data_IF_940432078413
#
_entry.id   IF_940432078413
#
_cell.length_a   1.000
_cell.length_b   1.000
_cell.length_c   1.000
_cell.angle_alpha   90.00
_cell.angle_beta   90.00
_cell.angle_gamma   90.00
#
_symmetry.space_group_name_H-M   'P 1'
#
loop_
_entity.id
_entity.type
_entity.pdbx_description
1 polymer ?
#
# COMPACT_ATOMS: atom_id res chain seq x y z
N UNK A 1 -16.45 -19.90 -13.68
CA UNK A 1 -16.08 -19.78 -12.08
C UNK A 1 -16.11 -17.85 -11.90
N UNK A 2 -17.09 -17.37 -10.93
CA UNK A 2 -17.27 -15.62 -11.08
C UNK A 2 -15.93 -15.24 -9.75
N UNK A 3 -15.22 -14.59 -10.62
CA UNK A 3 -14.37 -13.89 -10.03
C UNK A 3 -14.43 -13.24 -8.93
N UNK A 4 -14.29 -13.34 -7.25
CA UNK A 4 -15.20 -13.05 -6.32
C UNK A 4 -14.18 -11.32 -5.96
N UNK A 5 -12.90 -11.72 -5.75
CA UNK A 5 -11.95 -10.48 -5.35
C UNK A 5 -11.50 -9.38 -7.07
N UNK A 6 -11.45 -8.50 -6.75
CA UNK A 6 -10.70 -7.99 -8.01
C UNK A 6 -10.38 -6.30 -7.60
N UNK A 7 -9.89 -5.67 -7.93
CA UNK A 7 -9.27 -3.77 -8.18
C UNK A 7 -9.46 -3.63 -9.73
N UNK A 8 -10.13 -2.09 -9.16
CA UNK A 8 -10.83 -1.47 -10.30
C UNK A 8 -9.72 -0.65 -9.85
N UNK A 9 -9.77 0.65 -10.67
CA UNK A 9 -9.15 1.80 -11.07
C UNK A 9 -10.29 3.36 -11.02
N UNK A 10 -10.16 4.29 -10.19
CA UNK A 10 -11.49 4.87 -9.98
C UNK A 10 -11.63 5.65 -11.31
N UNK A 11 -12.39 6.72 -11.68
CA UNK A 11 -12.88 7.81 -12.53
C UNK A 11 -11.50 8.52 -12.04
N UNK A 12 -11.46 9.34 -11.07
CA UNK A 12 -10.64 10.03 -11.08
C UNK A 12 -9.16 9.48 -10.90
N UNK A 13 -8.91 8.60 -10.77
CA UNK A 13 -7.69 7.79 -10.93
C UNK A 13 -7.00 7.48 -12.41
N UNK A 14 -8.29 7.31 -13.29
CA UNK A 14 -8.02 7.36 -14.70
C UNK A 14 -7.66 8.32 -15.64
N UNK A 15 -8.46 9.37 -14.93
CA UNK A 15 -8.00 10.70 -15.28
C UNK A 15 -6.50 11.39 -15.02
N UNK A 16 -6.06 11.30 -13.57
CA UNK A 16 -4.74 11.46 -13.31
C UNK A 16 -3.79 10.67 -13.98
N UNK A 17 -3.91 9.43 -14.23
CA UNK A 17 -2.95 8.35 -15.28
C UNK A 17 -3.13 8.56 -16.28
N UNK A 18 -4.15 9.36 -17.11
CA UNK A 18 -4.12 9.92 -18.46
C UNK A 18 -3.64 10.80 -18.34
N UNK A 19 -3.62 11.88 -17.53
CA UNK A 19 -2.98 13.41 -17.67
C UNK A 19 -1.26 13.04 -17.87
N UNK A 20 -1.07 12.22 -16.90
CA UNK A 20 0.54 11.56 -16.83
C UNK A 20 0.85 11.54 -17.78
N UNK A 21 0.21 10.91 -19.14
CA UNK A 21 0.93 10.58 -20.07
C UNK A 21 1.20 11.72 -21.20
N UNK A 22 0.56 12.82 -21.00
CA UNK A 22 0.72 14.14 -21.88
C UNK A 22 2.50 14.64 -21.74
N UNK A 23 2.72 15.32 -23.00
CA UNK A 23 4.25 15.79 -22.80
C UNK A 23 3.98 16.88 -21.52
N UNK A 24 4.72 16.60 -20.79
CA UNK A 24 5.19 17.92 -19.29
C UNK A 24 4.03 17.13 -18.40
N UNK A 25 3.40 16.05 -18.37
CA UNK A 25 2.38 15.55 -17.72
C UNK A 25 3.24 15.11 -16.18
N UNK A 26 2.62 15.43 -15.14
CA UNK A 26 3.44 14.86 -13.93
C UNK A 26 2.88 13.31 -13.31
N UNK A 27 3.44 12.52 -13.51
CA UNK A 27 3.73 11.14 -13.41
C UNK A 27 2.54 10.96 -11.42
N UNK A 28 1.58 9.88 -11.36
CA UNK A 28 0.84 9.59 -10.62
C UNK A 28 2.12 9.34 -9.34
N UNK A 29 1.51 9.70 -8.59
CA UNK A 29 3.18 9.80 -7.27
C UNK A 29 1.88 8.78 -6.29
N UNK A 30 2.09 7.38 -6.12
CA UNK A 30 1.39 6.87 -5.02
C UNK A 30 2.16 6.56 -3.83
N UNK A 31 1.63 7.25 -2.39
CA UNK A 31 2.13 7.53 -1.40
C UNK A 31 1.35 6.59 0.30
N UNK A 32 0.21 6.14 -0.26
CA UNK A 32 -0.57 6.10 0.73
C UNK A 32 -1.39 4.91 0.34
N UNK A 33 -1.63 3.81 1.47
CA UNK A 33 -2.73 2.93 1.68
C UNK A 33 -3.39 2.64 2.45
N UNK A 34 -5.02 2.30 2.02
CA UNK A 34 -5.69 2.10 3.45
C UNK A 34 -6.48 1.01 3.01
N UNK A 35 -6.91 0.32 4.23
CA UNK A 35 -7.47 -0.75 4.13
C UNK A 35 -9.02 -0.62 4.85
N UNK A 36 -9.99 -1.25 4.57
CA UNK A 36 -11.15 -1.31 5.43
C UNK A 36 -11.81 -2.39 5.49
N UNK A 37 -12.90 -2.29 6.47
CA UNK A 37 -13.58 -3.49 6.82
C UNK A 37 -15.31 -3.65 5.81
N UNK A 38 -14.84 -2.37 4.58
CA UNK A 38 -16.44 -3.06 4.45
C UNK A 38 -17.48 -2.63 4.71
N UNK A 39 -17.43 -2.10 6.02
CA UNK A 39 -18.78 -1.83 6.79
C UNK A 39 -19.44 -3.05 7.04
N UNK A 40 -18.93 -3.99 7.40
CA UNK A 40 -18.51 -5.12 8.02
C UNK A 40 -19.37 -6.64 6.83
N UNK A 41 -19.43 -6.03 5.39
CA UNK A 41 -19.33 -7.11 4.35
C UNK A 41 -18.57 -6.84 3.08
N UNK A 42 -18.02 -8.06 2.40
CA UNK A 42 -17.32 -7.48 1.04
C UNK A 42 -17.76 -6.89 0.03
N UNK A 43 -17.03 -5.55 -0.23
CA UNK A 43 -17.90 -4.53 -0.75
C UNK A 43 -17.40 -5.02 -2.16
N UNK A 44 -18.61 -4.33 -3.31
CA UNK A 44 -17.87 -4.63 -4.87
C UNK A 44 -17.50 -3.06 -5.01
N UNK A 45 -15.94 -3.19 -5.49
CA UNK A 45 -15.43 -2.02 -5.65
C UNK A 45 -15.65 -1.60 -6.73
N UNK A 46 -16.04 -0.50 -6.87
CA UNK A 46 -16.60 0.80 -7.98
C UNK A 46 -15.89 1.88 -8.34
N UNK A 47 -15.86 1.92 -9.74
CA UNK A 47 -14.77 3.10 -10.40
C UNK A 47 -15.22 4.53 -9.64
N UNK A 48 -16.88 4.55 -9.47
CA UNK A 48 -17.10 6.14 -9.04
C UNK A 48 -16.48 6.27 -7.51
N UNK A 49 -16.10 5.47 -6.88
CA UNK A 49 -15.57 5.52 -5.57
C UNK A 49 -14.77 6.48 -5.41
N UNK A 50 -15.42 7.48 -4.05
CA UNK A 50 -13.90 8.53 -3.66
C UNK A 50 -13.16 8.10 -2.89
N UNK A 51 -13.53 7.21 -2.26
CA UNK A 51 -13.07 6.85 -0.96
C UNK A 51 -13.90 4.88 -0.32
N UNK A 52 -13.16 4.57 0.13
CA UNK A 52 -13.61 3.03 1.55
C UNK A 52 -14.96 3.08 1.28
N UNK A 53 -15.82 2.40 1.86
CA UNK A 53 -17.13 1.72 2.12
C UNK A 53 -16.94 2.10 3.80
N UNK A 54 -15.55 1.72 4.38
CA UNK A 54 -15.41 2.02 5.61
C UNK A 54 -13.85 1.76 6.29
N UNK A 55 -13.02 2.93 5.95
CA UNK A 55 -11.42 2.75 6.41
C UNK A 55 -11.65 2.62 7.45
N UNK A 56 -10.32 1.90 7.90
CA UNK A 56 -10.16 1.49 9.59
C UNK A 56 -8.67 1.75 9.45
N UNK A 57 -7.90 2.16 8.55
CA UNK A 57 -6.39 2.21 8.80
C UNK A 57 -5.67 2.83 7.50
N UNK A 58 -4.88 3.67 7.58
CA UNK A 58 -3.91 4.22 6.70
C UNK A 58 -2.74 4.40 7.16
N UNK A 59 -1.56 4.23 5.82
CA UNK A 59 -0.18 4.80 6.28
C UNK A 59 0.36 4.72 4.61
N UNK A 60 1.43 5.05 5.33
CA UNK A 60 2.46 5.08 3.74
C UNK A 60 2.86 3.93 3.77
N UNK A 61 3.06 3.98 2.30
CA UNK A 61 3.15 2.90 1.35
C UNK A 61 4.42 2.29 1.95
N UNK A 62 4.92 0.92 1.81
CA UNK A 62 6.16 0.14 2.10
C UNK A 62 6.86 0.22 0.83
N UNK A 63 6.54 -0.04 -0.40
CA UNK A 63 6.87 -0.21 -1.12
C UNK A 63 5.75 -0.08 -2.81
N UNK A 64 6.61 0.37 -3.85
CA UNK A 64 6.25 0.49 -4.84
C UNK A 64 6.83 -0.25 -6.06
N UNK A 65 6.18 -1.13 -6.66
CA UNK A 65 7.01 -2.06 -7.81
C UNK A 65 6.76 -1.67 -8.91
N UNK A 66 7.09 -2.09 -10.25
CA UNK A 66 6.50 -2.70 -11.53
C UNK A 66 6.98 -4.50 -11.43
N UNK A 67 5.87 -4.81 -11.81
CA UNK A 67 5.97 -6.78 -12.09
C UNK A 67 6.69 -6.93 -12.65
N UNK A 68 7.50 -7.90 -12.80
CA UNK A 68 8.57 -9.04 -13.14
C UNK A 68 8.14 -8.98 -15.23
N UNK A 69 6.97 -9.96 -14.64
CA UNK A 69 6.59 -10.81 -15.40
C UNK A 69 5.39 -9.40 -16.81
N UNK A 70 4.61 -8.72 -16.06
CA UNK A 70 3.57 -7.57 -16.66
C UNK A 70 4.10 -6.30 -16.64
N UNK A 71 4.62 -5.71 -17.12
CA UNK A 71 5.44 -4.37 -17.69
C UNK A 71 4.69 -3.56 -16.76
N UNK A 72 3.17 -3.59 -17.48
CA UNK A 72 2.13 -2.56 -16.88
C UNK A 72 1.32 -2.86 -15.51
N UNK A 73 2.05 -3.46 -14.96
CA UNK A 73 1.88 -4.14 -13.06
C UNK A 73 2.10 -3.11 -12.78
N UNK A 74 1.66 -2.48 -11.64
CA UNK A 74 2.00 -1.82 -10.47
C UNK A 74 1.59 -2.58 -9.29
N UNK A 75 3.32 -2.73 -8.49
CA UNK A 75 2.24 -3.68 -7.06
C UNK A 75 2.63 -2.53 -6.11
N UNK A 76 2.21 -2.35 -4.84
CA UNK A 76 2.03 -1.35 -4.35
C UNK A 76 1.69 -2.44 -2.69
N UNK A 77 2.96 -2.23 -2.06
CA UNK A 77 2.61 -2.81 -0.81
C UNK A 77 2.77 -2.06 0.54
N UNK A 78 1.82 -2.56 1.67
CA UNK A 78 1.55 -2.00 2.75
C UNK A 78 1.78 -2.79 3.91
N UNK A 79 2.53 -2.33 4.97
CA UNK A 79 3.38 -3.33 6.07
C UNK A 79 2.08 -2.53 7.08
N UNK A 80 1.44 -3.55 7.75
CA UNK A 80 0.73 -2.90 9.04
C UNK A 80 1.65 -3.70 9.98
N UNK A 81 1.95 -2.74 11.06
CA UNK A 81 2.81 -3.17 12.26
C UNK A 81 2.21 -4.02 13.36
N UNK A 82 2.99 -4.78 14.15
CA UNK A 82 2.46 -6.17 15.10
C UNK A 82 1.62 -5.03 15.76
N UNK A 83 1.81 -4.14 15.64
CA UNK A 83 0.92 -2.89 16.98
C UNK A 83 -0.83 -2.68 17.01
N UNK A 84 -0.39 -2.56 15.35
CA UNK A 84 -2.00 -1.73 14.31
C UNK A 84 -2.59 -2.93 14.34
N UNK A 85 -4.00 -3.19 14.61
CA UNK A 85 -4.78 -4.10 14.42
C UNK A 85 -5.90 -3.86 15.23
N UNK A 86 -6.84 -4.99 15.54
CA UNK A 86 -8.38 -5.11 15.95
C UNK A 86 -9.16 -4.73 15.21
N UNK A 87 -9.41 -5.37 14.01
CA UNK A 87 -10.01 -4.99 12.95
C UNK A 87 -9.96 -5.85 11.39
N UNK A 88 -11.15 -6.06 11.21
CA UNK A 88 -11.27 -7.24 9.97
C UNK A 88 -10.88 -6.02 8.74
N UNK A 89 -10.19 -6.49 7.37
CA UNK A 89 -10.11 -6.26 6.17
C UNK A 89 -10.40 -7.39 4.99
N UNK A 90 -11.26 -5.95 4.16
CA UNK A 90 -11.97 -6.30 3.58
C UNK A 90 -12.28 -5.86 2.16
N UNK A 91 -11.18 -4.49 2.25
CA UNK A 91 -11.44 -3.30 0.98
C UNK A 91 -9.46 -2.70 1.24
N UNK A 92 -9.22 -2.46 0.17
CA UNK A 92 -7.96 -1.94 -0.12
C UNK A 92 -8.07 -0.52 -1.04
N UNK A 93 -7.49 0.55 -0.57
CA UNK A 93 -7.90 1.93 -1.59
C UNK A 93 -6.10 2.39 -1.54
N UNK A 94 -6.17 2.87 -2.55
CA UNK A 94 -4.21 3.63 -3.16
C UNK A 94 -4.75 4.89 -3.30
N UNK A 95 -3.87 5.82 -2.64
CA UNK A 95 -3.76 6.90 -2.63
C UNK A 95 -2.95 7.85 -3.15
N UNK A 96 -2.91 8.80 -3.77
CA UNK A 96 -1.66 9.46 -4.21
C UNK A 96 -1.16 10.86 -3.24
N UNK A 97 -0.26 11.38 -3.88
CA UNK A 97 0.01 12.45 -3.02
C UNK A 97 -1.16 13.35 -2.92
N UNK A 98 -1.84 13.89 -3.98
CA UNK A 98 -2.66 14.64 -3.27
C UNK A 98 -3.84 14.29 -2.65
N UNK A 99 -4.23 12.91 -1.88
CA UNK A 99 -4.89 12.47 -1.49
C UNK A 99 -6.14 11.71 -1.90
N UNK A 100 -5.86 11.29 -3.21
CA UNK A 100 -7.29 10.91 -4.15
C UNK A 100 -7.19 9.70 -4.45
N UNK A 101 -8.35 9.19 -4.39
CA UNK A 101 -8.03 7.52 -4.03
C UNK A 101 -8.12 7.33 -6.09
N UNK A 102 -6.96 6.39 -6.50
CA UNK A 102 -7.13 6.06 -7.40
C UNK A 102 -7.53 5.22 -8.04
N UNK A 103 -6.88 3.70 -7.03
CA UNK A 103 -7.40 2.37 -6.79
C UNK A 103 -8.12 1.73 -5.48
N UNK A 104 -8.99 1.44 -5.85
CA UNK A 104 -9.93 0.59 -4.89
C UNK A 104 -10.41 -0.69 -5.68
N UNK A 105 -9.64 -2.10 -4.34
CA UNK A 105 -10.69 -3.10 -4.66
C UNK A 105 -10.58 -3.94 -3.08
N UNK A 106 -11.31 -5.17 -3.05
CA UNK A 106 -11.52 -5.86 -2.14
C UNK A 106 -10.46 -7.23 -2.01
N UNK A 107 -10.99 -7.68 -1.19
CA UNK A 107 -9.70 -9.14 -0.66
C UNK A 107 -10.24 -9.65 0.42
N UNK A 108 -9.98 -11.12 0.56
CA UNK A 108 -10.88 -12.39 0.96
C UNK A 108 -10.42 -11.79 2.66
N UNK A 109 -11.45 -12.12 3.07
CA UNK A 109 -12.22 -11.09 5.05
C UNK A 109 -10.92 -11.61 5.42
N UNK A 110 -10.12 -10.97 6.54
CA UNK A 110 -9.01 -11.56 6.92
C UNK A 110 -8.87 -10.16 8.31
N UNK A 111 -8.83 -10.76 9.54
CA UNK A 111 -8.49 -10.03 10.86
C UNK A 111 -7.28 -9.64 11.06
N UNK A 112 -6.80 -8.25 11.45
CA UNK A 112 -5.57 -8.14 11.94
C UNK A 112 -5.11 -8.18 12.94
N UNK A 113 -5.03 -8.81 14.27
CA UNK A 113 -5.18 -8.88 15.49
C UNK A 113 -4.01 -7.65 16.06
N UNK A 114 -4.23 -7.20 16.86
CA UNK A 114 -3.77 -6.20 17.50
C UNK A 114 -2.73 -6.73 18.54
N UNK A 115 -1.40 -6.10 18.77
CA UNK A 115 -0.85 -6.99 19.68
C UNK A 115 -1.45 -7.35 21.07
N UNK A 116 -2.05 -6.17 21.85
CA UNK A 116 -2.95 -6.47 23.10
C UNK A 116 -3.90 -7.99 22.85
N UNK A 117 -4.10 -8.60 21.68
CA UNK A 117 -5.09 -10.19 21.78
C UNK A 117 -3.64 -10.94 21.89
N UNK A 118 -2.83 -11.18 22.00
CA UNK A 118 -1.79 -11.82 22.41
C UNK A 118 -1.18 -12.11 20.68
N UNK A 119 -1.22 -12.23 19.75
CA UNK A 119 -0.99 -12.39 18.49
C UNK A 119 -0.96 -11.82 17.41
N UNK A 120 -0.38 -10.36 17.98
CA UNK A 120 0.07 -9.17 16.88
C UNK A 120 1.18 -9.65 16.20
N UNK A 121 1.26 -9.72 14.94
CA UNK A 121 2.48 -9.63 14.10
C UNK A 121 2.39 -8.62 12.84
N UNK A 122 3.55 -8.46 12.45
CA UNK A 122 3.30 -7.52 10.79
C UNK A 122 2.70 -8.82 9.90
N UNK A 123 2.29 -7.88 8.84
CA UNK A 123 1.44 -8.65 7.94
C UNK A 123 1.55 -7.66 6.89
N UNK A 124 2.01 -7.94 5.56
CA UNK A 124 1.92 -7.29 4.61
C UNK A 124 0.94 -7.65 3.75
N UNK A 125 -0.06 -6.12 3.45
CA UNK A 125 -0.81 -6.54 1.98
C UNK A 125 -0.32 -5.46 0.77
N UNK A 126 -1.16 -6.54 -0.29
CA UNK A 126 -0.41 -6.03 -1.35
C UNK A 126 -1.67 -5.67 -2.54
N UNK A 127 -1.49 -4.99 -3.08
CA UNK A 127 -2.39 -4.23 -4.31
C UNK A 127 -1.96 -4.26 -5.78
N UNK A 128 -2.45 -5.16 -6.23
CA UNK A 128 -1.86 -4.73 -7.87
C UNK A 128 -2.75 -4.08 -8.78
N UNK A 129 -2.29 -3.19 -9.42
CA UNK A 129 -2.95 -2.40 -10.55
C UNK A 129 -2.33 -2.60 -12.01
N UNK A 130 -3.20 -2.53 -13.33
CA UNK A 130 -3.02 -2.83 -14.22
C UNK A 130 -3.05 -1.17 -14.87
N UNK A 131 -2.19 -0.47 -15.18
CA UNK A 131 -2.11 0.71 -15.88
C UNK A 131 -1.78 0.89 -17.26
N UNK A 132 -2.35 1.74 -18.46
CA UNK A 132 -1.91 1.74 -19.81
C UNK A 132 -0.70 1.74 -20.19
N UNK A 133 -0.04 2.67 -19.20
CA UNK A 133 1.55 3.32 -19.32
C UNK A 133 1.82 3.22 -18.17
N UNK A 134 3.13 2.66 -18.39
CA UNK A 134 3.89 2.39 -16.82
C UNK A 134 4.34 3.57 -16.59
N UNK A 135 5.23 4.36 -17.74
CA UNK A 135 5.79 5.36 -17.15
C UNK A 135 4.82 7.13 -16.73
N UNK A 136 3.06 6.87 -16.50
CA UNK A 136 2.81 7.29 -16.02
C UNK A 136 2.62 7.07 -14.29
N UNK A 137 3.16 6.50 -13.69
CA UNK A 137 3.45 6.44 -12.75
C UNK A 137 4.42 6.62 -11.98
N UNK A 138 4.91 6.88 -10.80
CA UNK A 138 6.31 7.30 -10.30
C UNK A 138 6.36 5.88 -9.27
N UNK A 139 7.85 5.24 -9.55
CA UNK A 139 7.79 3.99 -8.91
C UNK A 139 8.75 4.16 -7.76
N UNK A 140 8.94 5.32 -7.37
CA UNK A 140 9.93 5.83 -6.21
C UNK A 140 9.00 6.16 -5.65
N UNK A 141 9.33 5.77 -4.21
CA UNK A 141 8.38 6.33 -2.87
C UNK A 141 9.85 7.42 -2.36
N UNK A 142 9.01 8.37 -1.85
CA UNK A 142 10.43 9.22 -1.08
C UNK A 142 9.85 9.32 0.04
N UNK A 143 11.18 9.10 0.63
CA UNK A 143 11.77 8.47 2.19
C UNK A 143 11.57 9.00 3.41
N UNK A 144 11.17 10.32 3.21
CA UNK A 144 11.03 11.58 4.11
C UNK A 144 9.41 11.70 4.13
N UNK A 145 8.87 10.62 3.41
CA UNK A 145 6.90 10.38 3.80
C UNK A 145 6.86 8.95 4.81
N UNK A 146 7.69 8.25 4.42
CA UNK A 146 8.02 6.43 5.11
C UNK A 146 8.76 6.50 6.48
N UNK A 147 7.55 6.38 7.23
CA UNK A 147 8.26 6.41 8.87
C UNK A 147 9.44 5.70 9.21
N UNK A 148 10.97 6.13 9.60
CA UNK A 148 11.88 5.03 9.59
C UNK A 148 11.09 3.90 10.37
N UNK A 149 11.37 2.81 10.12
CA UNK A 149 10.70 1.86 10.41
C UNK A 149 11.93 0.80 10.92
N UNK A 150 12.67 1.19 9.51
CA UNK A 150 12.54 0.46 9.58
C UNK A 150 13.63 0.50 9.29
N UNK A 151 14.26 1.24 9.05
CA UNK A 151 14.97 1.04 9.42
C UNK A 151 14.73 0.34 8.97
N UNK A 152 15.65 0.81 8.94
CA UNK A 152 15.98 0.25 9.13
C UNK A 152 15.77 -0.38 8.57
N UNK A 153 16.13 0.01 9.17
CA UNK A 153 15.72 -1.30 8.48
C UNK A 153 16.42 -1.55 7.67
N UNK A 154 17.10 -1.22 7.25
CA UNK A 154 17.15 -2.25 7.02
C UNK A 154 17.61 -1.92 6.29
N UNK A 155 18.14 -1.12 6.66
CA UNK A 155 18.46 -2.06 6.76
C UNK A 155 18.54 -1.96 6.28
N UNK A 156 18.82 -1.94 6.19
CA UNK A 156 18.70 -2.31 6.72
C UNK A 156 19.16 -2.92 6.67
N UNK A 157 19.39 -2.50 7.44
CA UNK A 157 18.83 -3.71 7.09
C UNK A 157 19.77 -3.77 6.77
N UNK A 158 20.04 -2.94 7.02
CA UNK A 158 19.96 -3.71 7.39
C UNK A 158 20.63 -3.73 7.45
N UNK A 159 21.29 -3.49 7.30
CA UNK A 159 20.90 -3.39 7.10
C UNK A 159 20.64 -3.98 7.94
N UNK A 160 21.56 -3.70 8.19
CA UNK A 160 21.08 -4.69 9.12
C UNK A 160 20.95 -4.96 8.81
N UNK A 161 21.98 -4.35 9.22
CA UNK A 161 21.54 -4.70 9.76
C UNK A 161 22.01 -4.57 9.93
N UNK A 162 22.02 -3.74 9.65
CA UNK A 162 21.96 -4.10 10.53
C UNK A 162 21.71 -4.15 10.68
N UNK A 163 22.81 -3.39 10.75
CA UNK A 163 22.02 -3.55 11.38
C UNK A 163 22.03 -3.76 11.83
N UNK A 164 22.21 -3.08 12.25
CA UNK A 164 21.27 -3.33 12.99
C UNK A 164 21.35 -3.49 13.06
N UNK A 165 21.65 -2.73 12.97
CA UNK A 165 21.20 -2.70 13.09
C UNK A 165 21.28 -3.18 14.36
N UNK A 166 21.79 -1.96 14.59
CA UNK A 166 21.41 -2.10 15.49
C UNK A 166 21.45 -1.85 15.67
N UNK A 167 22.00 -0.92 15.42
CA UNK A 167 21.61 -1.60 15.79
C UNK A 167 22.07 -1.47 15.96
N UNK A 168 22.57 -0.99 16.99
CA UNK A 168 22.23 -1.08 17.12
C UNK A 168 22.54 -1.31 17.26
N UNK A 169 23.46 -0.41 17.42
CA UNK A 169 22.70 -1.18 17.17
C UNK A 169 23.25 -1.21 17.34
N UNK A 170 23.69 -0.43 17.26
CA UNK A 170 23.51 -1.32 17.41
C UNK A 170 23.58 -0.99 17.29
N UNK A 171 23.56 -0.31 16.96
CA UNK A 171 23.81 -1.16 17.76
C UNK A 171 23.87 -1.37 17.30
N UNK A 172 24.85 -0.82 17.31
CA UNK A 172 24.80 -1.41 18.04
C UNK A 172 24.93 -2.36 17.85
N UNK A 173 25.47 -1.48 17.96
CA UNK A 173 25.46 -2.27 18.57
C UNK A 173 25.69 -2.56 18.26
N UNK A 174 25.65 -2.89 17.95
CA UNK A 174 25.50 -3.35 18.01
C UNK A 174 25.29 -3.82 17.71
N UNK A 175 26.00 -3.00 17.51
CA UNK A 175 24.70 -3.25 18.02
C UNK A 175 24.88 -3.61 17.58
#
# INVERSE_FOLDING_TARGET
MTVKYKTVITKAGAEKLAAATVPNGKKVNFTAMAVGDGGGTLPVPDPNQTKLVKEVWRHALNKISQDRKNKNYVVAELLIPPETGGFWMRELGLYDDTGTLIAVGNMAESYKPALAEGSGRAQTVRMVIMVSDIESVELTIDTSMVMATQDYVDDKLAEHEQSRRHPDATLTAKG
#
